data_IF_169844329826
#
_entry.id   IF_169844329826
#
_cell.length_a   1.000
_cell.length_b   1.000
_cell.length_c   1.000
_cell.angle_alpha   90.00
_cell.angle_beta   90.00
_cell.angle_gamma   90.00
#
_symmetry.space_group_name_H-M   'P 1'
#
loop_
_entity.id
_entity.type
_entity.pdbx_description
1 polymer ?
#
# COMPACT_ATOMS: atom_id res chain seq x y z
N UNK A 1 7.55 3.01 13.90
CA UNK A 1 9.08 3.52 13.74
C UNK A 1 9.51 4.64 12.71
N UNK A 2 10.91 4.54 12.16
CA UNK A 2 11.41 5.92 11.87
C UNK A 2 10.74 5.61 10.00
N UNK A 3 10.61 4.30 9.36
CA UNK A 3 9.68 3.98 8.74
C UNK A 3 8.18 4.91 8.45
N UNK A 4 7.68 4.35 9.28
CA UNK A 4 6.38 4.65 9.53
C UNK A 4 6.19 6.43 9.25
N UNK A 5 6.73 6.93 10.00
CA UNK A 5 6.95 8.31 10.21
C UNK A 5 7.78 8.87 8.45
N UNK A 6 8.60 8.34 7.99
CA UNK A 6 8.65 8.76 6.51
C UNK A 6 8.03 8.88 5.17
N UNK A 7 6.91 7.22 5.74
CA UNK A 7 5.46 7.47 4.54
C UNK A 7 4.54 8.48 5.15
N UNK A 8 4.54 8.40 6.07
CA UNK A 8 3.45 9.21 6.76
C UNK A 8 3.76 10.76 5.87
N UNK A 9 5.07 11.15 6.43
CA UNK A 9 5.40 12.30 5.53
C UNK A 9 5.08 12.45 3.81
N UNK A 10 5.34 11.70 3.17
CA UNK A 10 5.60 11.61 1.39
C UNK A 10 3.81 11.71 1.32
N UNK A 11 2.69 10.69 2.30
CA UNK A 11 1.58 10.94 2.41
C UNK A 11 0.90 12.17 2.49
N UNK A 12 1.73 13.22 3.16
CA UNK A 12 0.47 14.67 3.33
C UNK A 12 1.50 15.38 3.19
N UNK A 13 2.43 15.04 1.51
CA UNK A 13 3.25 16.41 0.88
C UNK A 13 1.77 17.07 -0.29
N UNK A 14 1.82 17.83 -0.55
CA UNK A 14 1.08 18.62 -1.89
C UNK A 14 1.58 17.97 -2.77
N UNK A 15 2.63 17.10 -3.63
CA UNK A 15 3.26 16.39 -4.44
C UNK A 15 2.54 15.11 -4.50
N UNK A 16 1.64 14.92 -5.38
CA UNK A 16 0.45 13.93 -5.42
C UNK A 16 1.59 12.73 -6.19
N UNK A 17 2.54 12.96 -6.81
CA UNK A 17 3.65 11.55 -7.47
C UNK A 17 4.56 11.32 -6.12
N UNK A 18 4.46 11.99 -4.97
CA UNK A 18 5.23 11.65 -3.60
C UNK A 18 4.27 10.50 -2.75
N UNK A 19 2.91 10.90 -2.87
CA UNK A 19 2.07 10.41 -2.95
C UNK A 19 1.71 8.93 -2.93
N UNK A 20 1.71 8.83 -4.41
CA UNK A 20 1.18 7.77 -4.95
C UNK A 20 2.89 7.07 -4.98
N UNK A 21 4.11 7.14 -5.02
CA UNK A 21 5.19 6.94 -4.62
C UNK A 21 5.21 6.12 -3.03
N UNK A 22 4.70 6.51 -2.10
CA UNK A 22 4.53 6.12 -0.72
C UNK A 22 3.53 4.98 -0.70
N UNK A 23 2.43 5.24 -1.47
CA UNK A 23 1.48 3.99 -1.82
C UNK A 23 2.34 2.75 -2.07
N UNK A 24 3.18 2.66 -3.05
CA UNK A 24 3.44 1.85 -3.80
C UNK A 24 4.71 1.19 -3.27
N UNK A 25 5.48 1.98 -2.12
CA UNK A 25 6.02 1.43 -1.39
C UNK A 25 5.90 0.61 -0.09
N UNK A 26 4.95 1.44 0.38
CA UNK A 26 3.94 0.42 1.22
C UNK A 26 3.36 -0.74 1.07
N UNK A 27 2.82 -0.69 -0.22
CA UNK A 27 2.49 -1.88 -1.35
C UNK A 27 3.58 -3.00 -1.22
N UNK A 28 4.95 -3.04 -1.90
CA UNK A 28 6.03 -3.20 -1.79
C UNK A 28 6.55 -4.13 -0.55
N UNK A 29 6.15 -3.08 0.53
CA UNK A 29 6.67 -3.52 2.63
C UNK A 29 5.97 -4.74 2.58
N UNK A 30 4.40 -4.77 2.84
CA UNK A 30 3.58 -5.67 3.05
C UNK A 30 3.78 -6.62 2.10
N UNK A 31 3.69 -6.60 0.37
CA UNK A 31 4.03 -7.86 -0.01
C UNK A 31 5.40 -8.83 0.65
N UNK A 32 6.77 -8.27 1.33
CA UNK A 32 7.50 -8.40 1.09
C UNK A 32 7.44 -8.78 3.08
N UNK A 33 7.00 -8.07 3.57
CA UNK A 33 6.81 -8.47 5.10
C UNK A 33 5.51 -9.23 5.26
N UNK A 34 4.86 -9.93 4.68
CA UNK A 34 4.34 -11.38 4.96
C UNK A 34 5.00 -12.69 4.80
N UNK A 35 6.57 -12.34 4.09
CA UNK A 35 7.57 -12.90 4.57
C UNK A 35 8.51 -13.19 5.73
N UNK A 36 8.34 -12.15 6.45
CA UNK A 36 9.34 -11.91 7.69
C UNK A 36 8.16 -11.16 9.20
N UNK A 37 7.01 -11.58 9.40
CA UNK A 37 5.99 -10.92 10.03
C UNK A 37 6.50 -9.08 9.98
N UNK A 38 5.40 -8.52 9.17
CA UNK A 38 4.85 -7.35 9.83
C UNK A 38 4.60 -7.13 11.04
N UNK A 39 5.12 -6.12 11.98
CA UNK A 39 4.51 -6.04 13.17
C UNK A 39 3.37 -5.19 13.05
N UNK A 40 1.79 -6.00 13.90
CA UNK A 40 0.44 -5.36 13.78
C UNK A 40 0.56 -3.89 13.82
N UNK A 41 1.69 -3.11 14.73
CA UNK A 41 1.60 -1.98 14.82
C UNK A 41 1.98 -0.54 13.80
N UNK A 42 2.96 -1.61 13.29
CA UNK A 42 3.61 -1.14 11.97
C UNK A 42 2.10 -0.99 10.74
N UNK A 43 2.12 -2.01 10.28
CA UNK A 43 0.46 -2.63 9.75
C UNK A 43 -0.66 -1.35 10.09
N UNK A 44 -0.82 -0.84 11.12
CA UNK A 44 -2.08 -0.53 11.33
C UNK A 44 -1.93 1.53 11.25
N UNK A 45 -0.70 1.29 11.46
CA UNK A 45 -0.24 3.00 10.58
C UNK A 45 -0.04 3.34 9.61
N UNK A 46 0.61 2.37 8.64
CA UNK A 46 0.50 2.47 7.77
C UNK A 46 -0.70 2.39 6.87
N UNK A 47 -2.02 1.41 7.20
CA UNK A 47 -3.23 1.37 6.79
C UNK A 47 -3.47 2.75 7.23
N UNK A 48 -3.64 3.30 8.29
CA UNK A 48 -4.42 4.75 8.60
C UNK A 48 -3.88 5.73 7.74
N UNK A 49 -2.80 6.25 7.33
CA UNK A 49 -1.77 6.85 6.23
C UNK A 49 -2.45 6.86 4.93
N UNK A 50 -2.15 4.98 4.55
CA UNK A 50 -3.01 5.04 2.69
C UNK A 50 -4.42 4.63 3.20
N UNK A 51 -5.14 5.06 3.97
CA UNK A 51 -7.11 5.34 3.97
C UNK A 51 -7.29 7.18 3.96
N UNK A 52 -6.26 7.75 4.38
CA UNK A 52 -6.31 9.01 4.12
C UNK A 52 -6.49 9.71 2.71
N UNK A 53 -5.82 8.74 1.90
CA UNK A 53 -5.62 8.56 0.60
C UNK A 53 -6.54 8.02 -0.16
N UNK A 54 -7.33 7.56 0.45
CA UNK A 54 -8.90 6.81 -0.51
C UNK A 54 -9.34 7.85 -1.33
N UNK A 55 -9.47 9.29 -0.18
CA UNK A 55 -10.13 10.49 -0.83
C UNK A 55 -9.32 11.86 -1.11
N UNK A 56 -8.28 11.26 -1.73
CA UNK A 56 -7.56 12.61 -2.58
C UNK A 56 -7.75 13.04 -3.70
N UNK A 57 -7.53 14.06 -4.18
CA UNK A 57 -8.30 14.92 -5.02
C UNK A 57 -7.45 14.15 -6.31
N UNK A 58 -6.70 13.44 -6.70
CA UNK A 58 -5.97 12.85 -7.21
C UNK A 58 -6.16 11.40 -7.94
N UNK A 59 -6.58 11.46 -9.30
CA UNK A 59 -7.68 10.16 -9.41
C UNK A 59 -6.31 8.76 -9.59
N UNK A 60 -5.37 9.05 -9.57
CA UNK A 60 -4.23 8.00 -9.38
C UNK A 60 -3.69 7.61 -8.27
N UNK A 61 -3.54 8.67 -7.28
CA UNK A 61 -3.54 8.28 -5.88
C UNK A 61 -4.28 7.40 -5.60
N UNK A 62 -5.42 8.16 -5.46
CA UNK A 62 -6.82 7.57 -4.85
C UNK A 62 -6.96 5.81 -5.33
N UNK A 63 -6.57 5.63 -6.89
CA UNK A 63 -6.63 4.47 -6.80
C UNK A 63 -6.00 3.22 -6.51
N UNK A 64 -4.62 3.62 -6.51
CA UNK A 64 -3.57 3.13 -5.29
C UNK A 64 -3.87 3.22 -4.20
N UNK A 65 -4.10 3.63 -3.63
CA UNK A 65 -4.62 3.79 -1.97
C UNK A 65 -5.84 2.93 -1.82
N UNK A 66 -7.01 2.97 -2.41
CA UNK A 66 -7.72 1.56 -2.36
C UNK A 66 -7.07 0.34 -2.58
N UNK A 67 -6.15 0.29 -3.51
CA UNK A 67 -5.67 -1.18 -3.69
C UNK A 67 -4.49 -1.01 -2.56
N UNK A 68 -3.78 -0.36 -2.45
CA UNK A 68 -2.97 -0.24 -0.95
C UNK A 68 -3.72 -0.86 0.16
N UNK A 69 -4.88 -0.19 0.96
CA UNK A 69 -6.08 -0.65 1.66
C UNK A 69 -6.05 -1.86 1.96
N UNK A 70 -6.60 -2.29 0.15
CA UNK A 70 -6.85 -3.98 0.39
C UNK A 70 -5.63 -4.56 0.98
N UNK A 71 -4.83 -4.08 0.49
CA UNK A 71 -3.33 -5.49 0.54
C UNK A 71 -3.09 -5.07 2.26
N UNK A 72 -2.61 -4.10 3.04
CA UNK A 72 -2.66 -3.80 4.46
C UNK A 72 -3.55 -5.00 5.01
N UNK A 73 -5.08 -4.80 4.77
CA UNK A 73 -6.12 -5.16 5.56
C UNK A 73 -6.02 -6.73 5.70
N UNK A 74 -5.73 -7.47 4.01
CA UNK A 74 -5.25 -8.87 3.72
C UNK A 74 -4.07 -9.21 4.49
N UNK A 75 -2.55 -8.53 4.61
CA UNK A 75 -1.48 -8.69 5.70
C UNK A 75 -2.23 -8.89 7.26
N UNK A 76 -2.98 -7.96 7.32
CA UNK A 76 -3.51 -7.49 9.04
C UNK A 76 -4.58 -8.77 9.53
N UNK A 77 -5.30 -9.28 8.72
CA UNK A 77 -6.62 -10.11 8.36
C UNK A 77 -6.05 -11.78 8.86
N UNK A 78 -5.30 -11.61 7.74
CA UNK A 78 -5.12 -12.79 7.15
C UNK A 78 -3.41 -13.55 7.86
N UNK A 79 -2.82 -12.75 8.55
CA UNK A 79 -1.98 -12.66 9.52
C UNK A 79 -0.81 -13.48 9.01
N UNK A 80 0.05 -13.41 8.22
CA UNK A 80 1.19 -14.15 7.56
C UNK A 80 1.44 -16.03 7.37
N UNK A 81 0.05 -16.22 6.80
CA UNK A 81 -0.27 -17.33 6.99
C UNK A 81 0.36 -18.12 5.10
N UNK A 82 1.01 -18.96 5.20
CA UNK A 82 1.72 -19.48 4.24
C UNK A 82 0.99 -20.07 3.20
N UNK A 83 -0.30 -19.76 2.92
CA UNK A 83 -1.60 -20.66 2.47
C UNK A 83 -1.86 -19.84 0.57
N UNK A 84 -1.47 -18.59 0.34
CA UNK A 84 -2.12 -18.05 -0.73
C UNK A 84 -1.16 -17.35 -1.69
N UNK A 85 -0.72 -18.54 -3.02
CA UNK A 85 -0.69 -18.55 -3.81
C UNK A 85 -0.71 -17.80 -4.84
N UNK A 86 0.16 -16.90 -5.16
CA UNK A 86 0.85 -15.98 -6.78
C UNK A 86 -0.57 -15.71 -7.34
N UNK A 87 -1.82 -15.99 -7.26
CA UNK A 87 -2.74 -15.82 -7.92
C UNK A 87 -3.39 -14.29 -7.32
N UNK A 88 -3.20 -14.20 -6.53
CA UNK A 88 -3.85 -12.72 -5.82
C UNK A 88 -2.80 -11.47 -6.10
N UNK A 89 -1.54 -11.88 -6.49
CA UNK A 89 -0.14 -10.75 -6.32
C UNK A 89 -0.36 -10.67 -7.66
N UNK A 90 -0.38 -11.02 -9.27
CA UNK A 90 -0.60 -11.05 -10.12
C UNK A 90 -1.60 -10.11 -10.30
N UNK A 91 -3.09 -10.38 -10.05
CA UNK A 91 -3.68 -8.80 -10.36
C UNK A 91 -3.67 -7.65 -9.79
N UNK A 92 -3.15 -7.53 -8.53
CA UNK A 92 -2.76 -5.93 -8.41
C UNK A 92 -1.40 -5.58 -8.84
N UNK A 93 -0.51 -6.41 -9.27
CA UNK A 93 0.76 -5.75 -10.07
C UNK A 93 0.23 -5.47 -11.08
N UNK A 94 -0.32 -6.61 -12.32
CA UNK A 94 -1.26 -5.73 -13.66
C UNK A 94 -1.93 -5.23 -13.40
N UNK A 95 -3.05 -4.46 -12.32
CA UNK A 95 -3.58 -3.45 -12.42
C UNK A 95 -2.71 -2.25 -12.08
N UNK A 96 -1.94 -2.26 -10.95
CA UNK A 96 -0.59 -1.25 -11.08
C UNK A 96 0.02 -0.88 -12.39
N UNK A 97 0.41 -1.87 -13.21
CA UNK A 97 1.16 -1.05 -14.66
C UNK A 97 -0.19 -0.71 -15.40
N UNK A 98 -1.17 -1.49 -15.53
CA UNK A 98 -2.27 -1.05 -16.28
C UNK A 98 -2.80 0.50 -15.94
N UNK A 99 -2.69 0.94 -14.74
CA UNK A 99 -3.38 1.48 -14.62
C UNK A 99 -1.53 3.66 -14.41
N UNK A 100 -0.73 2.94 -14.83
CA UNK A 100 0.58 3.31 -14.88
C UNK A 100 0.59 3.41 -16.76
N UNK A 101 0.42 2.69 -17.71
CA UNK A 101 0.51 2.93 -18.94
C UNK A 101 -0.66 3.61 -19.24
N UNK A 102 -1.70 3.93 -18.76
CA UNK A 102 -3.11 4.76 -19.53
C UNK A 102 -3.24 6.33 -19.33
N UNK A 103 -1.79 6.61 -19.43
CA UNK A 103 -0.89 8.21 -19.62
C UNK A 103 -0.03 8.79 -20.44
#
# INVERSE_FOLDING_TARGET
SRFASFVELLLTTNRAGFRAFAIDVVGVLVMRAEKAHLEKETAKLLLQGVLGCVLDPVSSVRSKAILGVGSLLKALVLGGGNDMSVSGLRFSYVLMRQCSESH
#
